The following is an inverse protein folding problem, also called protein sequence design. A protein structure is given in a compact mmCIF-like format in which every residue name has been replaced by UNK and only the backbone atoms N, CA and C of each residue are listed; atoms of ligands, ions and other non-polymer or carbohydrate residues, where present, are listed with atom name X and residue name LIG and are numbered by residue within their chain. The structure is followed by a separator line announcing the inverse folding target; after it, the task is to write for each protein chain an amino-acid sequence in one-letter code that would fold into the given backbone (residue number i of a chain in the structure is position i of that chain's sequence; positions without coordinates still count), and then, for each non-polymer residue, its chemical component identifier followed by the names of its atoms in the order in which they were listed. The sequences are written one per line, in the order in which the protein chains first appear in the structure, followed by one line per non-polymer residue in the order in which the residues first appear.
data_IF_423173496569
#
_entry.id   IF_423173496569
#
_cell.length_a   1.000
_cell.length_b   1.000
_cell.length_c   1.000
_cell.angle_alpha   90.00
_cell.angle_beta   90.00
_cell.angle_gamma   90.00
#
_symmetry.space_group_name_H-M   'P 1'
#
loop_
_entity.id
_entity.type
_entity.pdbx_description
1 polymer ?
#
# COMPACT_ATOMS: atom_id res chain seq x y z
N UNK A 1 45.22 7.25 7.96
CA UNK A 1 44.07 6.95 6.60
C UNK A 1 43.07 6.06 7.71
N UNK A 2 43.23 5.74 8.73
CA UNK A 2 42.31 4.73 9.44
C UNK A 2 40.50 4.88 9.55
N UNK A 3 40.26 6.37 9.76
CA UNK A 3 39.47 7.25 9.90
C UNK A 3 37.77 6.47 8.86
N UNK A 4 38.91 6.75 7.85
CA UNK A 4 38.39 7.19 6.39
C UNK A 4 37.48 5.71 6.05
N UNK A 5 38.72 4.71 6.39
CA UNK A 5 38.10 3.24 5.77
C UNK A 5 37.29 2.90 7.06
N UNK A 6 37.26 3.26 8.54
CA UNK A 6 35.99 2.75 9.37
C UNK A 6 34.88 3.17 8.48
N UNK A 7 34.68 4.64 8.45
CA UNK A 7 33.37 4.92 7.64
C UNK A 7 33.27 4.41 6.26
N UNK A 8 33.57 4.03 5.30
CA UNK A 8 33.72 3.37 4.63
C UNK A 8 32.64 2.08 4.56
N UNK A 9 33.65 1.13 5.70
CA UNK A 9 33.41 -0.18 6.31
C UNK A 9 31.70 0.00 6.44
N UNK A 10 31.97 0.91 7.70
CA UNK A 10 30.36 1.06 8.25
C UNK A 10 28.97 1.60 7.47
N UNK A 11 29.74 1.79 6.35
CA UNK A 11 28.41 2.42 5.14
C UNK A 11 27.94 1.20 4.69
N UNK A 12 29.02 0.27 4.01
CA UNK A 12 28.51 -1.31 3.29
C UNK A 12 27.81 -1.62 4.45
N UNK A 13 28.59 -1.82 5.14
CA UNK A 13 27.23 -2.96 6.39
C UNK A 13 25.98 -2.53 6.49
N UNK A 14 25.85 -0.99 6.70
CA UNK A 14 24.22 -0.56 6.15
C UNK A 14 23.47 -1.03 4.42
N UNK A 15 24.21 -1.13 3.62
CA UNK A 15 23.70 -1.87 2.62
C UNK A 15 23.34 -2.85 2.38
N UNK A 16 23.45 -4.05 3.47
CA UNK A 16 22.95 -5.38 3.26
C UNK A 16 22.41 -5.56 3.47
N UNK A 17 20.94 -4.74 4.43
CA UNK A 17 19.53 -5.08 4.62
C UNK A 17 18.71 -5.24 3.32
N UNK A 18 18.73 -6.06 2.62
CA UNK A 18 17.80 -6.58 1.08
C UNK A 18 16.38 -7.41 2.31
N UNK A 19 15.40 -6.12 2.19
CA UNK A 19 14.15 -7.22 2.52
C UNK A 19 13.40 -7.99 1.77
N UNK A 20 13.58 -9.47 1.98
CA UNK A 20 12.86 -10.23 1.53
C UNK A 20 11.36 -10.16 2.37
N UNK A 21 10.12 -10.55 1.70
CA UNK A 21 8.93 -10.66 2.47
C UNK A 21 8.91 -12.24 3.28
N UNK A 22 9.70 -12.31 4.69
CA UNK A 22 9.57 -13.58 4.93
C UNK A 22 8.93 -13.55 6.76
N UNK A 23 8.20 -14.41 6.27
CA UNK A 23 7.04 -14.46 7.91
C UNK A 23 6.40 -15.49 8.51
N UNK A 24 6.74 -15.78 9.47
CA UNK A 24 6.55 -17.15 10.50
C UNK A 24 5.05 -17.29 10.20
N UNK A 25 4.32 -18.79 10.59
CA UNK A 25 3.05 -19.39 10.36
C UNK A 25 3.20 -19.86 11.73
N UNK A 26 1.93 -19.77 12.75
CA UNK A 26 1.85 -20.82 13.94
C UNK A 26 1.26 -22.22 12.99
N UNK A 27 1.27 -23.06 13.75
CA UNK A 27 0.55 -24.41 13.69
C UNK A 27 -1.19 -23.98 13.79
N UNK A 28 -1.34 -24.42 12.89
CA UNK A 28 -3.16 -24.41 12.79
C UNK A 28 -3.93 -22.96 12.54
N UNK A 29 -2.69 -21.92 12.29
CA UNK A 29 -3.27 -20.47 12.06
C UNK A 29 -3.27 -20.35 10.20
N UNK A 30 -3.42 -19.25 10.07
CA UNK A 30 -3.59 -18.60 8.77
C UNK A 30 -3.16 -17.46 8.98
N UNK A 31 -2.22 -16.79 7.80
CA UNK A 31 -2.01 -15.79 7.67
C UNK A 31 -1.82 -15.25 6.22
N UNK A 32 -2.31 -14.26 5.57
CA UNK A 32 -2.46 -13.14 4.33
C UNK A 32 -1.79 -12.45 4.41
N UNK A 33 -1.14 -11.67 2.98
CA UNK A 33 -1.05 -10.61 2.31
C UNK A 33 -2.17 -10.23 1.67
N UNK A 34 -2.34 -9.27 1.79
CA UNK A 34 -3.79 -8.27 0.76
C UNK A 34 -3.17 -7.29 0.32
N UNK A 35 -3.34 -6.98 -0.47
CA UNK A 35 -2.46 -5.54 -1.73
C UNK A 35 -3.71 -5.33 -2.78
N UNK A 36 -3.42 -4.00 -2.41
CA UNK A 36 -4.43 -2.85 -3.46
C UNK A 36 -3.53 -2.98 -4.93
N UNK A 37 -4.61 -3.63 -5.97
CA UNK A 37 -4.12 -3.42 -7.23
C UNK A 37 -4.87 -3.05 -8.61
N UNK A 38 -4.03 -2.06 -9.50
CA UNK A 38 -4.82 -1.45 -10.94
C UNK A 38 -5.34 -2.66 -11.38
N UNK A 39 -6.17 -1.93 -12.22
CA UNK A 39 -6.94 -2.88 -13.32
C UNK A 39 -5.88 -2.70 -14.45
N UNK A 40 -6.11 -4.27 -14.87
CA UNK A 40 -5.68 -4.86 -15.89
C UNK A 40 -3.75 -4.79 -15.86
N UNK A 41 -3.47 -5.60 -14.40
CA UNK A 41 -2.13 -5.73 -13.86
C UNK A 41 -1.97 -7.36 -14.01
N UNK A 42 -0.87 -7.49 -14.37
CA UNK A 42 -0.62 -8.83 -14.18
C UNK A 42 0.30 -9.04 -12.78
N UNK A 43 -0.10 -9.67 -11.89
CA UNK A 43 0.73 -10.15 -11.01
C UNK A 43 1.09 -12.17 -11.09
N UNK A 44 2.51 -11.91 -10.44
CA UNK A 44 3.11 -12.97 -10.22
C UNK A 44 3.64 -13.18 -8.92
N UNK A 45 3.50 -14.23 -8.39
CA UNK A 45 4.34 -14.63 -6.85
C UNK A 45 5.33 -15.93 -7.34
N UNK A 46 6.09 -15.57 -6.38
CA UNK A 46 6.76 -17.25 -5.78
C UNK A 46 6.94 -17.30 -4.56
N UNK A 47 6.67 -18.49 -4.08
CA UNK A 47 6.72 -19.29 -2.86
C UNK A 47 7.55 -20.32 -2.44
N UNK A 48 8.31 -20.27 -1.46
CA UNK A 48 8.95 -21.40 -0.36
C UNK A 48 8.76 -20.99 0.79
N UNK A 49 8.55 -22.19 0.93
CA UNK A 49 7.90 -22.74 2.27
C UNK A 49 9.42 -23.68 2.83
N UNK A 50 9.72 -23.55 4.24
CA UNK A 50 10.86 -24.36 5.23
C UNK A 50 9.89 -25.75 5.32
N UNK A 51 10.85 -26.44 5.57
CA UNK A 51 10.19 -28.27 5.47
C UNK A 51 10.35 -27.98 7.24
N UNK A 52 9.07 -28.24 7.59
CA UNK A 52 8.42 -28.60 8.38
C UNK A 52 7.91 -30.11 9.05
N UNK A 53 8.46 -30.81 9.54
CA UNK A 53 7.43 -32.11 9.77
C UNK A 53 5.82 -32.65 10.38
N UNK A 54 5.54 -32.78 9.77
CA UNK A 54 3.99 -33.56 10.26
C UNK A 54 3.12 -32.20 10.30
N UNK A 55 3.41 -31.62 9.64
CA UNK A 55 2.31 -30.18 9.16
C UNK A 55 2.44 -29.69 7.29
N UNK A 56 1.13 -29.37 6.61
CA UNK A 56 1.07 -29.35 5.53
C UNK A 56 0.48 -27.62 5.41
N UNK A 57 1.12 -26.85 4.40
CA UNK A 57 0.60 -25.68 3.96
C UNK A 57 -0.03 -25.53 2.92
N UNK A 58 -1.66 -25.03 2.95
CA UNK A 58 -2.42 -25.06 1.89
C UNK A 58 -1.98 -22.96 1.55
N UNK A 59 -2.22 -22.74 0.21
CA UNK A 59 -1.84 -21.50 -0.50
C UNK A 59 -3.59 -21.24 -0.87
N UNK A 60 -4.53 -20.19 -0.40
CA UNK A 60 -5.41 -19.88 -1.73
C UNK A 60 -5.19 -18.49 -1.60
N UNK A 61 -5.13 -17.84 -2.81
CA UNK A 61 -4.91 -16.62 -3.69
C UNK A 61 -6.59 -16.27 -3.77
N UNK A 62 -7.52 -15.26 -2.86
CA UNK A 62 -8.76 -14.45 -2.86
C UNK A 62 -8.81 -13.08 -3.74
N UNK A 63 -9.74 -12.71 -4.31
CA UNK A 63 -10.14 -11.61 -4.64
C UNK A 63 -11.03 -10.42 -4.03
N UNK A 64 -11.35 -9.71 -3.23
CA UNK A 64 -11.86 -8.99 -2.29
C UNK A 64 -13.11 -9.55 -2.38
N UNK A 65 -14.26 -9.80 -3.22
CA UNK A 65 -15.28 -10.61 -3.99
C UNK A 65 -15.32 -12.13 -3.18
N UNK A 66 -14.04 -12.43 -2.45
CA UNK A 66 -13.94 -13.66 -2.17
C UNK A 66 -13.94 -14.71 -4.04
N UNK A 67 -13.72 -14.74 -4.88
CA UNK A 67 -13.66 -15.28 -6.10
C UNK A 67 -12.00 -15.89 -5.94
N UNK A 68 -11.89 -17.18 -6.04
CA UNK A 68 -10.70 -17.91 -6.02
C UNK A 68 -9.81 -18.05 -7.11
N UNK A 69 -8.60 -17.19 -7.25
CA UNK A 69 -7.77 -17.08 -8.24
C UNK A 69 -6.72 -18.11 -8.70
N UNK A 70 -6.50 -18.50 -7.57
CA UNK A 70 -5.25 -19.84 -7.14
C UNK A 70 -5.59 -20.43 -5.57
N UNK A 71 -6.14 -21.35 -5.79
CA UNK A 71 -5.69 -22.77 -4.90
C UNK A 71 -4.75 -23.65 -4.94
N UNK A 72 -4.01 -24.02 -3.87
CA UNK A 72 -2.99 -25.40 -3.85
C UNK A 72 -3.34 -25.93 -2.55
N UNK A 73 -2.95 -27.55 -2.44
CA UNK A 73 -2.86 -27.94 -1.01
C UNK A 73 -1.48 -28.74 -1.01
N UNK A 74 -1.06 -28.64 0.23
CA UNK A 74 0.20 -29.97 0.53
C UNK A 74 1.85 -28.91 -0.56
N UNK A 75 1.61 -27.33 -0.05
CA UNK A 75 2.87 -26.59 -1.06
C UNK A 75 3.85 -26.59 -0.09
N UNK A 76 4.87 -26.54 -1.25
CA UNK A 76 6.63 -26.53 -0.77
C UNK A 76 7.62 -25.27 -1.54
N UNK A 77 6.97 -25.61 -2.45
CA UNK A 77 7.46 -24.37 -3.73
C UNK A 77 6.76 -24.51 -4.69
N UNK A 78 6.57 -23.36 -5.78
CA UNK A 78 6.04 -22.80 -6.64
C UNK A 78 5.87 -21.05 -6.63
N UNK A 79 5.32 -21.10 -8.30
CA UNK A 79 4.92 -19.72 -8.53
C UNK A 79 3.46 -19.60 -8.95
N UNK A 80 2.78 -18.77 -8.82
CA UNK A 80 1.39 -18.52 -9.39
C UNK A 80 1.47 -17.05 -9.98
N UNK A 81 0.32 -17.00 -11.07
CA UNK A 81 0.52 -16.09 -11.75
C UNK A 81 -1.48 -15.49 -12.17
N UNK A 82 -1.42 -14.09 -12.14
CA UNK A 82 -2.65 -14.25 -12.08
C UNK A 82 -3.20 -12.24 -12.92
N UNK A 83 -4.03 -12.27 -13.55
CA UNK A 83 -4.49 -10.83 -14.28
C UNK A 83 -5.89 -10.37 -13.47
N UNK A 84 -5.40 -9.04 -13.11
CA UNK A 84 -6.50 -7.90 -12.15
C UNK A 84 -7.30 -7.73 -13.42
N UNK A 85 -8.77 -8.21 -13.22
CA UNK A 85 -10.05 -7.49 -14.18
C UNK A 85 -10.37 -6.28 -13.84
N UNK A 86 -10.29 -5.89 -12.36
CA UNK A 86 -10.88 -4.66 -12.33
C UNK A 86 -10.15 -3.76 -11.01
N UNK A 87 -9.58 -2.46 -10.11
CA UNK A 87 -9.26 -2.44 -9.63
C UNK A 87 -9.97 -2.76 -8.31
N UNK A 88 -9.21 -4.13 -7.68
CA UNK A 88 -9.68 -4.78 -6.63
C UNK A 88 -8.82 -4.99 -5.56
N UNK A 89 -8.73 -5.57 -4.57
CA UNK A 89 -7.79 -5.75 -3.57
C UNK A 89 -8.07 -7.63 -3.59
N UNK A 90 -6.37 -8.12 -3.76
CA UNK A 90 -6.44 -9.62 -3.21
C UNK A 90 -5.77 -10.23 -2.49
N UNK A 91 -5.89 -10.69 -1.97
CA UNK A 91 -5.23 -11.74 -0.42
C UNK A 91 -4.31 -12.80 -1.14
N UNK A 92 -3.50 -13.28 -0.45
CA UNK A 92 -2.59 -14.05 -0.64
C UNK A 92 -2.73 -15.16 1.04
N UNK A 93 -3.47 -16.29 1.16
CA UNK A 93 -3.71 -16.83 2.10
C UNK A 93 -2.62 -17.61 2.33
N UNK A 94 -1.62 -18.27 3.57
CA UNK A 94 -1.31 -19.36 3.56
C UNK A 94 -1.64 -19.95 4.98
N UNK A 95 -2.05 -20.82 5.02
CA UNK A 95 -3.40 -21.71 6.42
C UNK A 95 -2.37 -22.88 6.55
N UNK A 96 -1.73 -23.46 7.61
CA UNK A 96 -0.79 -24.33 8.34
C UNK A 96 -1.81 -25.11 8.90
N UNK A 97 -1.63 -26.64 8.48
CA UNK A 97 -2.63 -27.64 8.61
C UNK A 97 -1.76 -28.82 10.12
N UNK A 98 -1.99 -29.16 10.73
CA UNK A 98 -1.20 -30.08 11.42
C UNK A 98 -1.63 -31.23 11.37
N UNK A 99 -0.84 -32.39 10.37
CA UNK A 99 -1.68 -33.54 10.53
C UNK A 99 -1.23 -35.01 11.50
N UNK A 100 0.12 -34.61 12.41
CA UNK A 100 -0.13 -35.35 13.60
C UNK A 100 -0.23 -35.07 15.21
N UNK A 101 -0.64 -35.01 15.84
CA UNK A 101 -0.97 -34.07 17.35
C UNK A 101 0.41 -33.97 18.21
N UNK A 102 1.81 -33.60 17.53
CA UNK A 102 2.58 -33.28 18.51
C UNK A 102 2.58 -31.94 18.29
N UNK A 103 3.84 -30.96 18.86
CA UNK A 103 4.04 -29.99 19.57
C UNK A 103 4.66 -29.29 17.84
N UNK A 104 3.72 -28.43 17.07
CA UNK A 104 4.31 -27.86 16.37
C UNK A 104 5.24 -26.74 16.19
N UNK A 105 6.15 -26.85 15.00
CA UNK A 105 7.14 -25.28 14.78
C UNK A 105 6.50 -24.51 13.96
N UNK A 106 6.96 -22.81 14.46
CA UNK A 106 6.11 -22.18 13.18
C UNK A 106 7.40 -22.49 12.19
N UNK A 107 6.20 -22.60 11.09
CA UNK A 107 6.92 -22.57 9.16
C UNK A 107 7.04 -20.90 8.82
N UNK A 108 8.26 -21.22 8.38
CA UNK A 108 8.70 -19.97 7.82
C UNK A 108 8.52 -19.72 6.29
N UNK A 109 7.80 -19.06 6.33
CA UNK A 109 6.99 -18.64 4.47
C UNK A 109 7.98 -17.23 4.07
N UNK A 110 8.84 -17.46 2.67
CA UNK A 110 9.37 -16.40 1.64
C UNK A 110 8.09 -16.49 0.98
N UNK A 111 7.93 -15.62 0.51
CA UNK A 111 7.03 -14.83 -0.58
C UNK A 111 7.34 -13.66 -1.71
N UNK A 112 7.88 -13.90 -2.24
CA UNK A 112 8.26 -12.88 -3.43
C UNK A 112 7.00 -12.31 -4.43
N UNK A 113 6.47 -11.56 -4.32
CA UNK A 113 5.24 -10.95 -5.42
C UNK A 113 5.97 -9.61 -6.14
N UNK A 114 5.55 -10.16 -7.45
CA UNK A 114 5.71 -8.69 -8.70
C UNK A 114 4.20 -8.43 -9.35
N UNK A 115 4.44 -7.25 -10.06
CA UNK A 115 3.28 -6.58 -10.74
C UNK A 115 3.84 -5.90 -11.82
N UNK A 116 2.60 -6.33 -12.48
CA UNK A 116 3.21 -5.66 -14.02
C UNK A 116 4.34 -5.53 -14.97
N UNK A 117 5.55 -4.64 -14.80
CA UNK A 117 6.51 -4.61 -16.05
C UNK A 117 7.17 -5.87 -15.28
N UNK A 118 6.91 -5.74 -13.87
CA UNK A 118 8.33 -6.62 -13.33
C UNK A 118 7.92 -7.77 -13.41
N UNK A 119 6.34 -8.42 -13.30
CA UNK A 119 6.09 -9.81 -13.21
C UNK A 119 6.02 -10.43 -14.74
N UNK A 120 6.22 -9.55 -15.95
CA UNK A 120 6.30 -10.13 -17.39
C UNK A 120 8.22 -10.62 -17.64
N UNK A 121 7.93 -11.93 -18.24
CA UNK A 121 8.95 -12.98 -18.70
C UNK A 121 9.13 -12.49 -19.90
N UNK A 122 10.26 -11.46 -19.73
CA UNK A 122 10.58 -10.89 -21.47
C UNK A 122 11.44 -12.09 -22.07
N UNK A 123 12.32 -12.96 -21.09
CA UNK A 123 13.00 -13.45 -22.18
C UNK A 123 12.42 -14.86 -22.91
N UNK A 124 10.99 -15.07 -22.48
CA UNK A 124 10.50 -15.61 -22.95
C UNK A 124 9.20 -15.63 -23.89
N UNK A 125 9.11 -14.23 -23.85
CA UNK A 125 8.68 -13.22 -25.16
C UNK A 125 9.63 -13.15 -26.22
N UNK A 126 11.17 -12.61 -25.98
CA UNK A 126 12.16 -13.23 -26.81
C UNK A 126 12.69 -13.71 -27.90
N UNK A 127 12.11 -15.24 -27.34
CA UNK A 127 12.23 -16.79 -27.86
C UNK A 127 11.38 -17.02 -29.01
N UNK A 128 9.85 -16.62 -28.18
CA UNK A 128 8.37 -17.02 -28.95
C UNK A 128 8.58 -15.81 -30.24
N UNK A 129 8.77 -14.44 -30.21
CA UNK A 129 8.56 -13.69 -31.07
C UNK A 129 10.21 -13.82 -32.14
N UNK A 130 11.38 -14.38 -32.27
CA UNK A 130 12.49 -13.86 -32.49
C UNK A 130 13.08 -12.77 -32.35
N UNK A 131 12.97 -12.17 -31.07
CA UNK A 131 13.65 -10.94 -31.36
C UNK A 131 15.20 -11.04 -31.17
N UNK A 132 15.76 -10.04 -31.48
CA UNK A 132 16.94 -9.67 -31.25
C UNK A 132 17.26 -9.10 -29.97
N UNK A 133 18.53 -9.68 -29.00
CA UNK A 133 18.08 -9.52 -27.83
C UNK A 133 17.98 -7.77 -27.39
N UNK A 134 18.77 -6.70 -28.71
CA UNK A 134 18.54 -5.60 -28.67
C UNK A 134 17.64 -4.87 -28.32
N UNK A 135 16.33 -5.49 -29.05
CA UNK A 135 14.90 -4.76 -29.36
C UNK A 135 14.33 -5.41 -28.33
N UNK A 136 14.56 -6.56 -27.13
CA UNK A 136 14.02 -6.85 -26.15
C UNK A 136 14.34 -6.10 -24.94
N UNK A 137 15.52 -5.26 -24.85
CA UNK A 137 15.88 -4.39 -24.15
C UNK A 137 15.37 -2.94 -24.30
N UNK A 138 15.30 -2.61 -25.60
CA UNK A 138 14.36 -1.56 -26.10
C UNK A 138 12.83 -1.52 -25.12
N UNK A 139 12.05 -2.56 -25.85
CA UNK A 139 11.05 -3.28 -25.57
C UNK A 139 10.49 -2.92 -24.17
N UNK A 140 11.59 -3.58 -23.39
CA UNK A 140 11.34 -3.71 -21.70
C UNK A 140 11.88 -1.94 -21.03
N UNK A 141 12.30 -1.12 -21.49
CA UNK A 141 12.57 0.19 -21.13
C UNK A 141 11.54 1.01 -21.78
N UNK A 142 10.80 0.61 -23.24
CA UNK A 142 9.62 1.26 -23.40
C UNK A 142 8.54 1.20 -22.20
N UNK A 143 8.08 -0.28 -21.88
CA UNK A 143 7.30 -0.78 -21.23
C UNK A 143 7.21 -0.06 -19.91
N UNK A 144 8.57 0.11 -19.25
CA UNK A 144 8.75 0.86 -18.04
C UNK A 144 8.38 2.02 -17.95
N UNK A 145 8.75 2.93 -19.19
CA UNK A 145 8.70 4.25 -19.28
C UNK A 145 7.20 4.50 -19.30
N UNK A 146 6.30 4.11 -19.85
CA UNK A 146 4.94 3.58 -19.81
C UNK A 146 4.37 3.43 -18.88
N UNK A 147 4.72 2.43 -18.31
CA UNK A 147 3.93 2.18 -16.60
C UNK A 147 4.38 3.41 -15.52
N UNK A 148 5.02 4.17 -15.78
CA UNK A 148 5.98 5.17 -15.19
C UNK A 148 5.20 6.32 -15.08
N UNK A 149 4.90 6.51 -16.77
CA UNK A 149 4.07 8.06 -17.57
C UNK A 149 2.26 7.85 -16.30
N UNK A 150 1.74 6.68 -16.74
CA UNK A 150 0.63 6.34 -16.52
C UNK A 150 0.36 6.25 -14.55
N UNK A 151 1.40 5.85 -13.76
CA UNK A 151 1.14 6.32 -12.62
C UNK A 151 1.47 7.56 -11.96
N UNK A 152 2.44 8.22 -12.80
CA UNK A 152 2.10 9.79 -12.67
C UNK A 152 0.80 10.57 -13.06
N UNK A 153 0.24 9.90 -13.89
CA UNK A 153 -1.17 10.60 -14.58
C UNK A 153 -2.22 10.42 -13.10
N UNK A 154 -2.13 9.04 -12.55
CA UNK A 154 -2.79 8.90 -11.63
C UNK A 154 -2.37 9.59 -10.43
N UNK A 155 -1.11 9.93 -10.11
CA UNK A 155 -0.79 10.71 -8.96
C UNK A 155 -0.97 11.87 -9.04
N UNK A 156 -1.14 12.54 -10.14
CA UNK A 156 -1.56 13.89 -10.43
C UNK A 156 -3.35 14.13 -10.66
N UNK A 157 -3.97 13.02 -10.82
CA UNK A 157 -5.54 12.74 -10.68
C UNK A 157 -5.82 13.43 -9.38
N UNK A 158 -5.19 12.27 -8.65
CA UNK A 158 -5.21 12.24 -6.89
C UNK A 158 -5.28 13.46 -5.85
N UNK A 159 -3.99 13.93 -6.79
CA UNK A 159 -3.71 15.65 -6.28
C UNK A 159 -4.65 16.40 -6.55
N UNK A 160 -4.89 16.09 -7.59
CA UNK A 160 -6.42 16.96 -8.01
C UNK A 160 -7.20 16.98 -6.95
N UNK A 161 -8.15 15.94 -6.87
CA UNK A 161 -9.14 16.00 -5.64
C UNK A 161 -8.51 16.01 -4.50
N UNK A 162 -7.29 16.08 -3.88
CA UNK A 162 -6.88 16.38 -3.05
C UNK A 162 -6.95 17.72 -2.54
N UNK A 163 -6.32 18.42 -3.79
CA UNK A 163 -6.62 19.98 -3.58
C UNK A 163 -8.16 20.30 -3.86
N UNK A 164 -9.05 19.72 -4.81
CA UNK A 164 -10.09 20.31 -4.72
C UNK A 164 -11.18 20.34 -3.25
N UNK A 165 -11.00 19.33 -2.53
CA UNK A 165 -11.20 18.91 -1.40
C UNK A 165 -10.86 19.89 -0.25
N UNK A 166 -9.60 20.48 -0.61
CA UNK A 166 -8.96 21.06 0.55
C UNK A 166 -9.51 22.29 0.07
N UNK A 167 -9.38 22.92 -0.87
CA UNK A 167 -10.18 24.32 -1.01
C UNK A 167 -10.90 24.48 -0.53
N UNK A 168 -12.36 23.67 -1.40
CA UNK A 168 -13.76 23.82 -1.41
C UNK A 168 -13.83 23.63 0.76
N UNK A 169 -12.73 23.02 1.55
CA UNK A 169 -13.05 22.68 3.03
C UNK A 169 -12.49 23.85 3.19
N UNK A 170 -11.83 24.76 3.22
CA UNK A 170 -10.52 26.29 3.21
C UNK A 170 -11.61 27.15 3.65
N UNK A 171 -12.56 26.75 2.56
CA UNK A 171 -13.92 28.62 1.85
C UNK A 171 -15.01 28.07 2.53
N UNK A 172 -15.12 27.01 3.22
CA UNK A 172 -16.18 26.53 4.26
C UNK A 172 -16.18 27.60 5.40
N UNK A 173 -14.86 26.67 6.04
CA UNK A 173 -14.27 27.29 7.59
C UNK A 173 -14.40 29.11 7.19
N UNK A 174 -13.77 29.44 6.35
CA UNK A 174 -13.44 30.78 6.23
C UNK A 174 -14.49 31.76 6.45
N UNK A 175 -15.72 30.95 5.89
CA UNK A 175 -17.23 31.86 5.70
C UNK A 175 -17.49 31.86 7.60
N UNK A 176 -17.54 30.38 8.10
CA UNK A 176 -17.67 30.48 9.49
C UNK A 176 -16.92 31.33 10.17
N UNK A 177 -15.80 31.32 10.06
CA UNK A 177 -14.84 31.94 10.81
C UNK A 177 -15.22 33.50 11.04
N UNK A 178 -15.10 33.96 9.52
CA UNK A 178 -15.99 35.57 9.35
C UNK A 178 -17.69 35.72 10.21
N UNK A 179 -18.46 34.83 10.24
CA UNK A 179 -19.51 35.26 10.52
C UNK A 179 -19.29 35.01 11.77
N UNK A 180 -18.33 34.30 13.15
CA UNK A 180 -18.58 34.10 14.05
C UNK A 180 -17.97 35.45 14.89
N UNK A 181 -16.68 35.94 13.89
CA UNK A 181 -16.38 37.13 13.70
C UNK A 181 -16.82 38.03 14.56
N UNK A 182 -17.81 38.78 13.02
CA UNK A 182 -19.29 39.40 13.14
C UNK A 182 -20.17 39.22 14.25
N UNK A 183 -20.33 38.46 14.67
CA UNK A 183 -21.24 37.88 15.82
C UNK A 183 -20.71 38.24 17.12
N UNK A 184 -19.50 38.11 17.12
CA UNK A 184 -19.10 38.77 18.38
C UNK A 184 -18.73 40.12 18.40
N UNK A 185 -18.21 40.73 17.56
CA UNK A 185 -18.45 41.92 17.81
C UNK A 185 -20.08 42.54 17.59
N UNK A 186 -20.94 42.09 17.13
CA UNK A 186 -22.50 42.75 17.26
C UNK A 186 -22.42 42.29 18.92
N UNK A 187 -22.30 41.35 19.15
CA UNK A 187 -22.49 40.75 20.59
C UNK A 187 -21.79 41.88 21.56
N UNK A 188 -20.43 42.19 21.25
CA UNK A 188 -19.76 42.93 22.37
C UNK A 188 -20.35 44.44 22.43
N UNK A 189 -20.77 45.27 21.22
CA UNK A 189 -21.28 46.55 21.14
C UNK A 189 -22.56 46.55 21.23
N UNK A 190 -23.34 45.22 21.66
CA UNK A 190 -24.60 45.38 22.43
C UNK A 190 -24.62 45.13 23.89
N UNK A 191 -23.61 44.83 24.24
CA UNK A 191 -23.13 44.51 25.46
C UNK A 191 -22.55 46.25 26.07
N UNK A 192 -22.14 46.83 25.29
CA UNK A 192 -21.71 48.25 25.77
C UNK A 192 -22.35 49.14 25.99
N UNK A 193 -23.88 49.44 24.86
CA UNK A 193 -24.67 50.15 25.06
C UNK A 193 -26.08 49.58 25.51
N UNK A 194 -25.93 48.07 25.89
CA UNK A 194 -26.77 47.47 27.12
C UNK A 194 -26.44 48.11 28.62
N UNK A 195 -25.07 48.26 28.95
CA UNK A 195 -24.76 48.41 30.28
C UNK A 195 -24.83 50.28 30.22
N UNK A 196 -24.42 51.07 29.11
CA UNK A 196 -24.35 52.51 29.19
C UNK A 196 -26.14 52.94 29.24
N UNK A 197 -26.97 52.51 28.92
CA UNK A 197 -28.61 52.45 28.64
C UNK A 197 -28.79 52.20 30.19
N UNK A 198 -28.56 50.88 30.81
CA UNK A 198 -28.54 50.55 32.04
C UNK A 198 -28.15 51.83 33.37
N UNK A 199 -26.89 51.82 33.17
CA UNK A 199 -26.26 53.13 33.61
C UNK A 199 -27.06 54.20 33.91
N UNK A 200 -27.68 54.78 32.93
CA UNK A 200 -28.39 56.09 32.50
C UNK A 200 -29.79 55.84 33.30
N UNK A 201 -30.04 55.11 33.07
CA UNK A 201 -31.61 54.33 33.33
C UNK A 201 -31.74 54.76 34.91
N UNK A 202 -30.17 53.94 35.47
CA UNK A 202 -30.81 54.79 37.35
C UNK A 202 -29.77 55.13 38.33
N UNK A 203 -29.59 56.71 37.10
CA UNK A 203 -28.82 57.93 36.97
C UNK A 203 -27.59 57.66 37.98
N UNK A 204 -26.70 56.62 37.59
CA UNK A 204 -25.62 56.98 38.13
C UNK A 204 -24.27 57.38 37.64
N UNK A 205 -24.62 57.92 36.30
CA UNK A 205 -23.55 58.52 35.31
C UNK A 205 -24.69 59.84 34.52
N UNK A 206 -24.61 60.73 34.66
CA UNK A 206 -24.61 62.62 33.68
C UNK A 206 -24.85 61.81 32.46
#
# INVERSE_FOLDING_TARGET
MDVFHVFFVLFAIYITFSDALMFHISPNTKKCLREEIHKDVLVAGEYEISDAPGQKVNLAVTDSKGHILYNKEDIKKGKFAFTTEEYDMFEVCFEAKMTAGGHGSDIEVTLDLKHGVEAKQYDDLAKAEKLKPLEVELRRLEDLSKSIVDDFEYMKSREKEMRDTNESTHSRVMYFSIFSMCCLLGLATWQVLYLRRYFKAKKLIE
#
